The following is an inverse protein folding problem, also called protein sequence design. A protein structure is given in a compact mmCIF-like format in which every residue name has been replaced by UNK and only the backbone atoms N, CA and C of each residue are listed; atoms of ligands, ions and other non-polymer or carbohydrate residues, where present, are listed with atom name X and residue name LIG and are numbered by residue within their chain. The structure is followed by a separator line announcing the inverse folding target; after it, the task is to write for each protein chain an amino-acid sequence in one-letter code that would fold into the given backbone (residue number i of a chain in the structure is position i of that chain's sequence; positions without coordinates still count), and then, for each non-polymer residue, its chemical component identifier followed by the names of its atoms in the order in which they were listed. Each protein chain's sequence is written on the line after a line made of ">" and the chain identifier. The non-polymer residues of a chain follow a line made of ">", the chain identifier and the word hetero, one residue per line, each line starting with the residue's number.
data_IF_370572079887
#
_entry.id   IF_370572079887
#
_cell.length_a   1.000
_cell.length_b   1.000
_cell.length_c   1.000
_cell.angle_alpha   90.00
_cell.angle_beta   90.00
_cell.angle_gamma   90.00
#
_symmetry.space_group_name_H-M   'P 1'
#
loop_
_entity.id
_entity.type
_entity.pdbx_description
1 polymer ?
#
# COMPACT_ATOMS: atom_id res chain seq x y z
N UNK A 1 12.74 -17.75 8.24
CA UNK A 1 12.77 -15.76 8.71
C UNK A 1 12.16 -15.60 9.85
N UNK A 2 12.09 -15.62 11.08
CA UNK A 2 12.00 -15.08 12.14
C UNK A 2 12.08 -13.76 11.97
N UNK A 3 10.89 -12.57 11.42
CA UNK A 3 10.44 -11.32 11.73
C UNK A 3 10.60 -11.15 13.17
N UNK A 4 11.47 -10.87 14.03
CA UNK A 4 11.75 -10.53 15.46
C UNK A 4 10.49 -9.49 15.69
N UNK A 5 9.27 -9.09 16.09
CA UNK A 5 8.95 -8.21 15.97
C UNK A 5 9.83 -6.99 17.42
N UNK A 6 10.79 -6.04 16.86
CA UNK A 6 11.19 -5.09 17.47
C UNK A 6 9.56 -4.07 18.22
N UNK A 7 9.84 -3.99 19.69
CA UNK A 7 9.10 -3.18 20.31
C UNK A 7 9.26 -1.93 19.90
N UNK A 8 8.29 -1.12 18.98
CA UNK A 8 8.68 0.30 18.13
C UNK A 8 9.34 0.98 19.51
N UNK A 9 9.46 2.06 19.86
CA UNK A 9 9.81 3.00 20.74
C UNK A 9 9.50 4.47 20.23
N UNK A 10 8.83 5.30 20.94
CA UNK A 10 8.11 6.15 20.46
C UNK A 10 9.35 7.36 20.08
N UNK A 11 10.57 6.91 20.32
CA UNK A 11 11.84 7.31 19.48
C UNK A 11 11.58 6.85 18.09
N UNK A 12 11.34 6.20 17.41
CA UNK A 12 11.58 5.53 16.47
C UNK A 12 10.38 6.03 15.80
N UNK A 13 9.19 6.57 16.36
CA UNK A 13 7.78 7.14 15.72
C UNK A 13 8.23 8.62 15.36
N UNK A 14 9.04 8.84 16.51
CA UNK A 14 9.27 10.81 16.47
C UNK A 14 10.34 10.80 15.02
N UNK A 15 11.92 10.26 15.02
CA UNK A 15 12.22 10.11 13.68
C UNK A 15 11.81 9.71 12.66
N UNK A 16 10.51 8.99 12.35
CA UNK A 16 9.89 8.17 11.20
C UNK A 16 9.07 9.95 10.89
N UNK A 17 8.15 10.13 12.02
CA UNK A 17 7.65 11.48 11.49
C UNK A 17 8.53 12.44 11.28
N UNK A 18 9.51 12.80 11.87
CA UNK A 18 10.73 13.89 11.47
C UNK A 18 11.20 13.83 10.05
N UNK A 19 11.16 12.70 10.03
CA UNK A 19 11.90 12.05 8.21
C UNK A 19 10.41 12.24 6.96
N UNK A 20 9.53 11.87 7.62
CA UNK A 20 8.45 12.55 6.26
C UNK A 20 8.30 13.90 6.47
N UNK A 21 8.26 14.63 7.05
CA UNK A 21 8.02 16.11 7.39
C UNK A 21 9.41 16.69 6.32
N UNK A 22 10.44 15.86 6.68
CA UNK A 22 11.49 16.90 6.03
C UNK A 22 11.76 16.34 4.41
N UNK A 23 11.01 14.79 4.06
CA UNK A 23 10.65 15.08 2.41
C UNK A 23 9.97 15.42 1.87
N UNK A 24 8.46 15.94 3.04
CA UNK A 24 7.42 16.70 2.45
C UNK A 24 7.88 18.10 2.26
N UNK A 25 8.95 18.81 2.74
CA UNK A 25 9.21 19.84 2.30
C UNK A 25 10.56 20.09 1.40
N UNK A 26 11.31 18.80 1.28
CA UNK A 26 12.38 18.84 0.49
C UNK A 26 11.91 18.18 -0.89
N UNK A 27 11.06 17.29 -0.91
CA UNK A 27 10.79 17.08 -2.41
C UNK A 27 9.97 18.07 -3.23
N UNK A 28 9.55 19.46 -3.28
CA UNK A 28 9.04 20.30 -4.03
C UNK A 28 10.20 20.68 -4.50
N UNK A 29 11.40 21.17 -3.53
CA UNK A 29 12.75 21.77 -4.70
C UNK A 29 13.45 21.12 -5.09
N UNK A 30 12.91 19.85 -5.50
CA UNK A 30 13.42 18.50 -7.06
C UNK A 30 13.07 18.53 -8.25
N UNK A 31 11.28 19.45 -7.92
CA UNK A 31 10.23 19.63 -9.02
C UNK A 31 8.95 18.64 -8.60
N UNK A 32 9.28 17.44 -7.86
CA UNK A 32 8.30 16.67 -7.41
C UNK A 32 7.41 17.32 -6.17
N UNK A 33 6.18 17.94 -6.69
CA UNK A 33 5.09 18.30 -5.94
C UNK A 33 4.62 17.04 -4.71
N UNK A 34 4.54 17.25 -3.50
CA UNK A 34 4.16 16.22 -2.83
C UNK A 34 2.64 15.70 -3.26
N UNK A 35 1.88 16.91 -3.81
CA UNK A 35 0.44 17.01 -4.01
C UNK A 35 -0.03 15.97 -5.09
N UNK A 36 1.09 15.61 -6.30
CA UNK A 36 1.17 14.78 -7.01
C UNK A 36 1.23 13.34 -7.01
N UNK A 37 2.29 12.85 -5.66
CA UNK A 37 2.71 11.71 -5.02
C UNK A 37 0.78 11.25 -4.46
N UNK A 38 0.36 12.03 -3.75
CA UNK A 38 -0.67 11.68 -3.06
C UNK A 38 -1.69 11.47 -4.12
N UNK A 39 -1.87 12.01 -5.36
CA UNK A 39 -2.97 11.83 -6.28
C UNK A 39 -2.91 10.77 -7.10
N UNK A 40 -1.43 10.64 -7.08
CA UNK A 40 -0.95 8.64 -7.83
C UNK A 40 -1.26 7.92 -7.35
N UNK A 41 -0.88 7.97 -6.01
CA UNK A 41 -1.42 6.50 -5.01
C UNK A 41 -2.89 6.81 -4.99
N UNK A 42 -3.45 7.48 -4.99
CA UNK A 42 -4.96 7.46 -4.74
C UNK A 42 -5.33 6.64 -6.24
N UNK A 43 -4.99 6.97 -7.44
CA UNK A 43 -4.90 6.48 -8.78
C UNK A 43 -4.46 5.35 -8.62
N UNK A 44 -3.47 4.90 -8.30
CA UNK A 44 -3.08 3.14 -8.59
C UNK A 44 -3.72 2.55 -7.53
N UNK A 45 -4.59 2.79 -6.43
CA UNK A 45 -5.30 2.12 -5.44
C UNK A 45 -6.83 1.88 -6.43
N UNK A 46 -7.50 2.93 -7.28
CA UNK A 46 -8.46 3.18 -7.72
C UNK A 46 -8.78 2.20 -8.98
N UNK A 47 -7.55 2.27 -9.96
CA UNK A 47 -6.72 1.41 -10.53
C UNK A 47 -6.60 -0.31 -10.46
N UNK A 48 -5.70 -0.48 -9.50
CA UNK A 48 -6.00 -2.04 -8.55
C UNK A 48 -7.49 -2.19 -8.44
N UNK A 49 -8.34 -1.59 -7.43
CA UNK A 49 -9.22 -1.84 -6.99
C UNK A 49 -10.61 -2.29 -8.32
N UNK A 50 -10.54 -1.25 -9.23
CA UNK A 50 -11.51 -1.31 -10.38
C UNK A 50 -11.00 -2.22 -11.18
N UNK A 51 -9.57 -2.84 -11.18
CA UNK A 51 -9.14 -3.62 -12.92
C UNK A 51 -8.49 -5.18 -11.94
N UNK A 52 -7.97 -5.00 -11.22
CA UNK A 52 -7.36 -6.23 -10.78
C UNK A 52 -8.40 -6.97 -9.45
N UNK A 53 -9.24 -6.54 -8.92
CA UNK A 53 -9.48 -7.01 -8.02
C UNK A 53 -10.87 -7.79 -8.56
N UNK A 54 -11.64 -7.41 -9.31
CA UNK A 54 -12.58 -8.67 -9.92
C UNK A 54 -11.94 -9.71 -10.52
N UNK A 55 -10.61 -9.87 -10.80
CA UNK A 55 -9.77 -10.44 -11.62
C UNK A 55 -9.65 -11.83 -10.43
N UNK A 56 -9.37 -11.24 -9.13
CA UNK A 56 -8.81 -11.88 -8.21
C UNK A 56 -10.18 -12.55 -7.60
N UNK A 57 -10.79 -11.68 -7.49
CA UNK A 57 -12.63 -12.00 -6.91
C UNK A 57 -12.91 -13.22 -7.78
N UNK A 58 -12.88 -13.63 -9.31
CA UNK A 58 -13.52 -13.99 -10.21
C UNK A 58 -12.41 -15.62 -10.30
N UNK A 59 -11.33 -15.55 -9.71
CA UNK A 59 -10.12 -16.70 -9.88
C UNK A 59 -10.81 -17.62 -8.58
N UNK A 60 -11.21 -16.95 -7.33
CA UNK A 60 -11.41 -17.46 -6.27
C UNK A 60 -12.56 -17.76 -5.82
N UNK A 61 -13.52 -16.99 -6.30
CA UNK A 61 -15.41 -18.20 -6.86
C UNK A 61 -14.81 -18.99 -7.41
N UNK A 62 -13.82 -19.48 -8.97
CA UNK A 62 -14.40 -20.36 -9.37
C UNK A 62 -13.43 -21.65 -8.96
N UNK A 63 -12.32 -20.93 -7.96
CA UNK A 63 -11.67 -22.12 -7.13
C UNK A 63 -12.55 -23.02 -6.11
N UNK A 64 -13.52 -22.18 -5.30
CA UNK A 64 -14.77 -22.19 -4.35
C UNK A 64 -15.69 -23.26 -5.15
N UNK A 65 -16.09 -22.50 -6.01
CA UNK A 65 -16.80 -23.84 -6.75
C UNK A 65 -16.33 -25.42 -7.40
N UNK A 66 -15.50 -25.31 -7.90
CA UNK A 66 -14.55 -26.58 -7.93
C UNK A 66 -14.22 -27.19 -6.81
N UNK A 67 -14.07 -26.75 -5.92
CA UNK A 67 -13.90 -27.67 -4.38
C UNK A 67 -14.96 -27.73 -3.82
N UNK A 68 -16.38 -27.38 -4.15
CA UNK A 68 -17.63 -28.31 -3.76
C UNK A 68 -18.28 -28.72 -4.47
N UNK A 69 -17.79 -28.79 -6.28
CA UNK A 69 -17.92 -29.86 -6.70
C UNK A 69 -17.31 -31.16 -6.98
N UNK A 70 -16.18 -30.84 -6.23
CA UNK A 70 -15.19 -32.20 -5.97
C UNK A 70 -15.58 -33.31 -4.74
N UNK A 71 -16.59 -32.66 -3.59
CA UNK A 71 -17.20 -33.32 -2.55
C UNK A 71 -18.72 -33.93 -3.23
#
# INVERSE_FOLDING_TARGET
>A
MQIASRRIEWKDIIIGLAFIIVLYFTLPHFGVKPYWILLTLMAIVEWVTKFILPWIVLYWAIRLIKSWESK
#
